data_IF_461107583028
#
_entry.id   IF_461107583028
#
_cell.length_a   1.000
_cell.length_b   1.000
_cell.length_c   1.000
_cell.angle_alpha   90.00
_cell.angle_beta   90.00
_cell.angle_gamma   90.00
#
_symmetry.space_group_name_H-M   'P 1'
#
loop_
_entity.id
_entity.type
_entity.pdbx_description
1 polymer ?
#
# COMPACT_ATOMS: atom_id res chain seq x y z
N UNK A 1 -6.26 -10.00 -4.51
CA UNK A 1 -5.82 -9.81 -5.84
C UNK A 1 -6.39 -10.00 -7.03
N UNK A 2 -7.64 -10.72 -7.07
CA UNK A 2 -8.34 -10.14 -8.27
C UNK A 2 -8.60 -8.78 -8.77
N UNK A 3 -8.69 -7.86 -7.66
CA UNK A 3 -8.73 -6.32 -7.69
C UNK A 3 -7.82 -5.54 -7.94
N UNK A 4 -6.38 -6.06 -8.10
CA UNK A 4 -5.31 -5.03 -8.10
C UNK A 4 -4.86 -5.91 -10.02
N UNK A 5 -5.49 -6.33 -10.18
CA UNK A 5 -5.31 -7.25 -11.63
C UNK A 5 -5.81 -5.94 -13.27
N UNK A 6 -5.19 -5.98 -14.14
CA UNK A 6 -6.12 -5.35 -15.37
C UNK A 6 -7.30 -5.95 -16.00
N UNK A 7 -7.74 -5.25 -16.42
CA UNK A 7 -9.02 -5.59 -16.70
C UNK A 7 -8.97 -6.59 -17.82
N UNK A 8 -7.94 -6.41 -18.52
CA UNK A 8 -7.82 -7.88 -19.84
C UNK A 8 -7.02 -8.88 -19.46
N UNK A 9 -6.85 -8.94 -18.05
CA UNK A 9 -6.44 -10.12 -17.57
C UNK A 9 -6.54 -11.27 -18.38
N UNK A 10 -5.69 -12.63 -18.79
CA UNK A 10 -5.99 -13.48 -19.13
C UNK A 10 -6.49 -14.55 -17.65
N UNK A 11 -7.90 -15.48 -17.95
CA UNK A 11 -8.39 -16.09 -16.69
C UNK A 11 -6.89 -16.81 -16.07
N UNK A 12 -6.39 -17.34 -16.61
CA UNK A 12 -4.86 -18.31 -16.06
C UNK A 12 -3.92 -17.49 -15.02
N UNK A 13 -3.82 -16.07 -15.36
CA UNK A 13 -2.91 -15.26 -14.80
C UNK A 13 -3.22 -15.00 -13.12
N UNK A 14 -4.83 -14.79 -13.09
CA UNK A 14 -5.38 -15.06 -11.44
C UNK A 14 -5.05 -16.17 -10.83
N UNK A 15 -5.25 -17.35 -11.71
CA UNK A 15 -4.92 -18.93 -11.00
C UNK A 15 -3.11 -18.95 -10.71
N UNK A 16 -2.42 -18.11 -11.57
CA UNK A 16 -1.00 -18.70 -10.89
C UNK A 16 -0.79 -17.80 -9.97
N UNK A 17 -0.87 -16.22 -10.22
CA UNK A 17 -0.67 -15.51 -8.82
C UNK A 17 -1.38 -16.26 -7.24
N UNK A 18 -2.57 -16.53 -7.56
CA UNK A 18 -2.89 -17.15 -6.34
C UNK A 18 -2.60 -18.48 -5.92
N UNK A 19 -1.77 -19.03 -6.59
CA UNK A 19 -1.07 -20.24 -6.29
C UNK A 19 0.06 -20.12 -5.46
N UNK A 20 0.97 -18.50 -5.75
CA UNK A 20 1.78 -18.46 -5.32
C UNK A 20 1.84 -17.77 -4.32
N UNK A 21 0.21 -16.74 -4.20
CA UNK A 21 -0.05 -15.89 -2.96
C UNK A 21 -0.31 -17.63 -1.48
N UNK A 22 -1.06 -18.72 -1.92
CA UNK A 22 -1.90 -19.58 -1.22
C UNK A 22 -0.51 -20.35 -0.37
N UNK A 23 0.14 -20.74 -1.71
CA UNK A 23 1.68 -21.97 -1.32
C UNK A 23 2.58 -20.93 -0.84
N UNK A 24 3.09 -20.18 -1.62
CA UNK A 24 4.36 -19.98 -1.32
C UNK A 24 4.43 -18.88 0.18
N UNK A 25 3.59 -17.52 -0.11
CA UNK A 25 3.44 -16.78 1.03
C UNK A 25 2.82 -17.03 2.19
N UNK A 26 1.69 -17.73 1.70
CA UNK A 26 1.34 -18.08 3.08
C UNK A 26 1.33 -19.65 3.85
N UNK A 27 1.50 -20.52 3.08
CA UNK A 27 1.09 -22.13 3.78
C UNK A 27 2.84 -21.96 4.10
N UNK A 28 4.00 -21.93 3.17
CA UNK A 28 5.09 -22.43 3.79
C UNK A 28 5.16 -22.23 5.05
N UNK A 29 4.55 -20.50 5.50
CA UNK A 29 4.71 -19.92 7.14
C UNK A 29 3.97 -20.26 7.78
N UNK A 30 3.22 -21.04 8.00
CA UNK A 30 2.61 -22.12 9.09
C UNK A 30 0.91 -21.89 8.53
N UNK A 31 0.77 -21.19 7.56
CA UNK A 31 -0.75 -20.55 7.41
C UNK A 31 -0.95 -19.46 7.79
N UNK A 32 -2.73 -18.97 8.16
CA UNK A 32 -3.38 -17.98 8.37
C UNK A 32 -2.73 -17.27 9.78
N UNK A 33 -2.29 -16.14 9.98
CA UNK A 33 -1.88 -15.58 10.76
C UNK A 33 -0.22 -15.49 11.14
N UNK A 34 0.53 -16.01 10.15
CA UNK A 34 1.43 -16.26 10.22
C UNK A 34 2.87 -15.49 8.89
N UNK A 35 1.82 -15.05 8.02
CA UNK A 35 2.12 -14.64 6.83
C UNK A 35 3.41 -13.33 7.30
N UNK A 36 4.42 -13.04 6.80
CA UNK A 36 5.01 -12.01 7.07
C UNK A 36 5.16 -11.07 6.09
N UNK A 37 4.31 -11.21 4.69
CA UNK A 37 3.90 -10.07 4.13
C UNK A 37 2.58 -10.64 3.65
N UNK A 38 1.82 -9.17 3.18
CA UNK A 38 0.22 -9.31 2.16
C UNK A 38 0.48 -10.64 1.41
N UNK A 39 -0.46 -11.46 1.32
CA UNK A 39 -0.57 -12.49 0.09
C UNK A 39 -0.87 -12.20 -1.10
N UNK A 40 -1.55 -11.34 -1.07
CA UNK A 40 -2.28 -10.74 -1.94
C UNK A 40 -1.75 -9.30 -3.17
N UNK A 41 -0.71 -9.00 -2.04
CA UNK A 41 0.47 -7.65 -2.88
C UNK A 41 1.54 -8.27 -2.77
N UNK A 42 1.94 -9.49 -2.77
CA UNK A 42 3.01 -10.62 -2.85
C UNK A 42 3.14 -10.91 -3.75
N UNK A 43 1.57 -11.47 -4.34
CA UNK A 43 1.34 -12.16 -6.18
C UNK A 43 1.25 -10.81 -6.52
N UNK A 44 0.95 -10.19 -6.37
CA UNK A 44 0.95 -8.77 -7.24
C UNK A 44 2.06 -8.26 -7.80
N UNK A 45 3.12 -8.42 -6.94
CA UNK A 45 4.68 -7.96 -7.45
C UNK A 45 5.41 -8.80 -8.23
N UNK A 46 4.89 -10.39 -7.44
CA UNK A 46 5.52 -11.90 -8.76
C UNK A 46 4.71 -11.44 -10.08
N UNK A 47 3.30 -11.39 -10.31
CA UNK A 47 3.16 -11.28 -11.21
C UNK A 47 3.49 -10.09 -12.46
N UNK A 48 3.37 -8.95 -11.66
CA UNK A 48 4.59 -7.84 -12.27
C UNK A 48 5.49 -7.84 -12.66
N UNK A 49 7.01 -8.82 -11.90
CA UNK A 49 7.62 -9.20 -12.21
C UNK A 49 8.15 -10.01 -13.18
N UNK A 50 7.22 -11.01 -13.42
CA UNK A 50 6.90 -12.09 -14.23
C UNK A 50 6.52 -12.06 -15.21
N UNK A 51 5.37 -11.56 -15.47
CA UNK A 51 4.23 -11.13 -16.68
C UNK A 51 4.24 -9.45 -16.33
N UNK A 52 4.71 -8.48 -16.57
CA UNK A 52 5.04 -7.26 -17.07
C UNK A 52 4.23 -6.81 -17.79
N UNK A 53 4.78 -7.40 -18.94
CA UNK A 53 3.62 -6.76 -20.54
C UNK A 53 2.20 -6.89 -20.41
N UNK A 54 1.63 -8.08 -19.80
CA UNK A 54 0.40 -8.37 -19.38
C UNK A 54 -0.33 -7.34 -18.10
N UNK A 55 0.42 -7.69 -17.42
CA UNK A 55 0.07 -6.78 -15.59
C UNK A 55 -0.02 -5.23 -16.06
N UNK A 56 0.93 -4.40 -17.19
CA UNK A 56 1.21 -2.93 -17.54
C UNK A 56 0.08 -2.99 -18.71
N UNK A 57 -0.73 -3.77 -19.25
CA UNK A 57 -1.80 -3.46 -20.59
C UNK A 57 -3.40 -2.87 -19.81
N UNK A 58 -3.31 -1.71 -19.81
CA UNK A 58 -4.83 -0.87 -19.37
C UNK A 58 -5.40 -0.73 -20.95
N UNK A 59 -6.61 -1.53 -20.95
CA UNK A 59 -7.74 -1.12 -21.45
C UNK A 59 -8.36 0.41 -21.10
N UNK A 60 -8.98 0.45 -22.13
CA UNK A 60 -9.83 2.45 -22.15
C UNK A 60 -11.03 1.58 -21.37
N UNK A 61 -11.58 2.50 -20.18
CA UNK A 61 -12.98 1.67 -19.90
C UNK A 61 -14.20 2.31 -20.75
N UNK A 62 -14.45 1.46 -21.02
CA UNK A 62 -16.18 1.89 -22.25
C UNK A 62 -16.68 3.05 -21.64
N UNK A 63 -16.76 3.21 -20.80
CA UNK A 63 -17.82 4.42 -20.68
C UNK A 63 -16.81 5.77 -21.27
N UNK A 64 -15.92 5.30 -21.72
CA UNK A 64 -15.20 6.55 -21.96
C UNK A 64 -15.38 6.55 -23.93
N UNK A 65 -16.62 6.09 -24.51
CA UNK A 65 -17.05 5.87 -25.92
C UNK A 65 -15.85 5.27 -26.78
N UNK A 66 -14.32 5.00 -26.64
CA UNK A 66 -13.54 3.89 -27.15
C UNK A 66 -13.23 2.87 -26.93
N UNK A 67 -13.60 1.85 -28.20
CA UNK A 67 -13.31 0.38 -27.78
C UNK A 67 -12.22 -0.05 -28.03
N UNK A 68 -11.93 -0.16 -26.95
CA UNK A 68 -10.32 -1.38 -26.66
C UNK A 68 -9.03 -0.90 -26.83
N UNK A 69 -9.16 0.56 -26.82
CA UNK A 69 -7.74 0.72 -27.16
C UNK A 69 -6.78 1.07 -25.86
N UNK A 70 -5.77 0.62 -26.34
CA UNK A 70 -4.61 0.70 -24.89
C UNK A 70 -4.11 2.58 -24.28
N UNK A 71 -4.66 2.64 -23.24
CA UNK A 71 -4.39 3.63 -22.86
C UNK A 71 -3.49 4.03 -21.80
N UNK A 72 -3.03 5.00 -21.61
CA UNK A 72 -1.92 4.87 -20.48
C UNK A 72 -2.79 5.22 -19.01
N UNK A 73 -2.19 4.82 -18.12
CA UNK A 73 -3.02 5.45 -16.54
C UNK A 73 -2.58 6.67 -16.19
N UNK A 74 -3.35 7.31 -15.38
CA UNK A 74 -3.24 8.58 -14.79
C UNK A 74 -2.15 8.78 -14.00
N UNK A 75 -1.51 7.81 -13.19
CA UNK A 75 -0.15 7.65 -12.88
C UNK A 75 1.27 7.62 -13.74
N UNK A 76 0.68 7.12 -15.18
CA UNK A 76 1.80 6.93 -16.17
C UNK A 76 2.11 8.31 -16.83
N UNK A 77 1.14 9.35 -16.76
CA UNK A 77 1.38 10.96 -17.34
C UNK A 77 1.56 11.66 -16.11
N UNK A 78 1.60 11.20 -14.83
CA UNK A 78 1.97 11.81 -13.68
C UNK A 78 3.72 11.93 -13.73
N UNK A 79 3.77 10.35 -13.73
CA UNK A 79 5.38 9.72 -13.88
C UNK A 79 6.15 10.70 -14.75
N UNK A 80 5.35 10.50 -16.25
CA UNK A 80 6.66 11.10 -17.22
C UNK A 80 6.26 12.74 -17.32
N UNK A 81 5.71 13.05 -16.16
CA UNK A 81 5.57 14.80 -16.11
C UNK A 81 5.00 15.49 -17.40
N UNK A 82 4.05 14.69 -18.29
CA UNK A 82 3.30 15.28 -18.92
C UNK A 82 1.76 15.80 -18.38
N UNK A 83 1.39 16.83 -18.86
CA UNK A 83 -0.10 17.16 -18.97
C UNK A 83 -0.97 16.58 -18.77
N UNK A 84 -1.82 16.35 -17.71
CA UNK A 84 -3.05 15.66 -17.69
C UNK A 84 -3.78 16.11 -19.05
N UNK A 85 -3.94 15.08 -19.82
CA UNK A 85 -5.37 15.26 -20.72
C UNK A 85 -6.85 15.65 -19.94
N UNK A 86 -7.84 16.31 -20.64
CA UNK A 86 -8.75 17.55 -20.11
C UNK A 86 -9.83 16.32 -19.84
N UNK A 87 -9.95 15.02 -20.42
CA UNK A 87 -10.87 13.73 -20.12
C UNK A 87 -10.48 13.43 -18.75
N UNK A 88 -9.50 13.28 -17.97
CA UNK A 88 -9.25 12.98 -16.62
C UNK A 88 -9.94 14.16 -15.91
N UNK A 89 -10.65 14.58 -16.11
CA UNK A 89 -11.46 15.74 -15.19
C UNK A 89 -11.61 15.02 -13.54
N UNK A 90 -10.79 15.47 -12.32
CA UNK A 90 -11.86 15.18 -10.62
C UNK A 90 -12.39 14.33 -10.91
N UNK A 91 -13.76 14.60 -11.28
CA UNK A 91 -14.84 13.63 -11.33
C UNK A 91 -14.93 12.51 -11.71
N UNK A 92 -13.91 11.93 -13.23
CA UNK A 92 -13.44 10.96 -13.53
C UNK A 92 -12.58 9.73 -12.71
N UNK A 93 -11.86 10.90 -12.09
CA UNK A 93 -10.75 9.92 -11.30
C UNK A 93 -11.55 9.32 -10.08
N UNK A 94 -12.19 10.28 -9.82
CA UNK A 94 -13.26 10.06 -8.44
C UNK A 94 -14.26 8.94 -8.85
N UNK A 95 -15.03 8.83 -9.30
CA UNK A 95 -15.37 8.12 -10.02
C UNK A 95 -15.28 6.92 -10.79
N UNK A 96 -13.63 7.02 -11.14
CA UNK A 96 -12.92 5.75 -11.18
C UNK A 96 -12.94 5.24 -13.07
N UNK A 97 -13.70 6.36 -13.72
CA UNK A 97 -13.47 6.18 -15.44
C UNK A 97 -12.13 6.34 -16.05
N UNK A 98 -11.05 5.71 -15.50
CA UNK A 98 -10.06 5.88 -15.88
C UNK A 98 -9.17 4.01 -15.97
N UNK A 99 -8.25 4.20 -16.80
CA UNK A 99 -7.61 2.81 -17.14
C UNK A 99 -6.64 2.50 -16.26
N UNK A 100 -6.93 1.54 -15.58
CA UNK A 100 -6.47 0.85 -14.18
C UNK A 100 -6.32 -0.63 -13.91
N UNK A 101 -6.49 -0.88 -12.27
CA UNK A 101 -6.42 -2.06 -11.86
C UNK A 101 -8.43 -2.36 -11.93
N UNK A 102 -8.79 -3.20 -11.94
CA UNK A 102 -10.39 -3.08 -11.30
C UNK A 102 -10.81 -2.75 -10.07
N UNK A 103 -9.50 -2.95 -9.02
CA UNK A 103 -9.63 -1.98 -7.79
C UNK A 103 -10.33 -0.75 -7.80
N UNK A 104 -9.44 0.16 -8.56
CA UNK A 104 -8.86 1.81 -8.17
C UNK A 104 -10.54 2.55 -9.38
N UNK A 105 -11.45 1.43 -9.65
CA UNK A 105 -12.38 2.04 -10.60
C UNK A 105 -13.77 2.47 -9.84
N UNK A 106 -13.49 2.18 -8.67
CA UNK A 106 -14.41 3.59 -7.67
C UNK A 106 -14.25 4.36 -6.63
N UNK A 107 -13.75 5.05 -6.26
CA UNK A 107 -13.10 5.79 -5.25
C UNK A 107 -14.22 6.23 -3.72
N UNK A 108 -15.26 6.51 -4.16
CA UNK A 108 -16.14 6.62 -3.66
C UNK A 108 -16.81 5.33 -2.89
N UNK A 109 -16.80 4.17 -3.77
CA UNK A 109 -17.35 2.78 -2.97
C UNK A 109 -16.23 2.33 -2.23
N UNK A 110 -14.69 2.32 -2.10
CA UNK A 110 -13.70 2.12 -1.96
C UNK A 110 -13.39 2.78 -0.44
N UNK A 111 -14.07 4.32 -0.24
CA UNK A 111 -14.25 4.85 0.87
C UNK A 111 -15.35 4.94 1.72
N UNK A 112 -16.63 4.09 1.52
CA UNK A 112 -17.65 4.12 1.52
C UNK A 112 -17.58 2.51 2.54
N UNK A 113 -16.51 1.77 1.77
CA UNK A 113 -16.33 -0.01 1.97
C UNK A 113 -15.54 0.51 3.12
N UNK A 114 -14.44 0.94 3.40
CA UNK A 114 -13.00 1.42 4.06
C UNK A 114 -13.82 1.89 5.62
N UNK A 115 -15.23 3.11 5.19
CA UNK A 115 -15.42 3.39 6.59
C UNK A 115 -16.77 2.42 7.25
N UNK A 116 -17.69 1.70 6.98
CA UNK A 116 -18.13 0.95 6.92
C UNK A 116 -17.14 -0.36 7.89
N UNK A 117 -16.01 -0.71 7.34
CA UNK A 117 -14.91 -1.60 7.95
C UNK A 117 -14.19 -0.78 9.58
N UNK A 118 -13.94 0.70 8.98
CA UNK A 118 -13.67 1.32 10.06
C UNK A 118 -14.96 1.21 11.35
N UNK A 119 -16.35 1.33 10.99
CA UNK A 119 -16.87 1.38 11.75
C UNK A 119 -17.79 0.31 13.01
N UNK A 120 -17.50 -0.68 12.15
CA UNK A 120 -17.91 -2.06 12.96
C UNK A 120 -16.00 -2.40 13.36
N UNK A 121 -15.41 -1.52 13.37
CA UNK A 121 -13.87 -2.27 14.20
C UNK A 121 -13.11 -2.91 13.51
N UNK A 122 -13.48 -3.39 12.49
CA UNK A 122 -12.63 -4.47 11.87
C UNK A 122 -11.34 -4.08 11.40
N UNK A 123 -11.34 -2.36 11.12
CA UNK A 123 -9.87 -2.05 10.50
C UNK A 123 -9.41 -1.12 11.73
N UNK A 124 -8.33 -0.46 12.06
CA UNK A 124 -8.12 0.87 12.78
C UNK A 124 -7.83 1.72 11.70
N UNK A 125 -8.32 3.37 11.97
CA UNK A 125 -8.13 4.31 11.24
C UNK A 125 -6.82 4.94 11.25
N UNK A 126 -6.39 4.02 12.26
CA UNK A 126 -5.08 4.97 12.50
C UNK A 126 -4.21 4.60 10.68
N UNK A 127 -3.85 3.59 10.34
CA UNK A 127 -2.88 3.10 8.94
C UNK A 127 -3.28 3.61 7.90
N UNK A 128 -4.66 3.62 7.63
CA UNK A 128 -4.99 4.59 6.40
C UNK A 128 -5.06 6.01 6.65
N UNK A 129 -5.29 6.53 7.68
CA UNK A 129 -5.55 7.99 7.61
C UNK A 129 -3.91 8.58 7.55
N UNK A 130 -2.94 7.52 8.62
CA UNK A 130 -1.52 7.92 8.42
C UNK A 130 -0.71 8.04 7.08
N UNK A 131 -1.23 6.52 6.72
CA UNK A 131 -1.11 6.34 4.98
C UNK A 131 -1.25 7.25 4.11
N UNK A 132 -2.59 7.76 4.09
CA UNK A 132 -3.11 9.06 3.00
C UNK A 132 -2.70 10.29 3.31
N UNK A 133 -2.59 10.46 4.89
CA UNK A 133 -2.08 11.95 5.40
C UNK A 133 -0.50 12.00 4.61
N UNK A 134 0.14 10.91 4.98
CA UNK A 134 1.65 11.31 5.08
C UNK A 134 1.64 11.20 3.20
N UNK A 135 1.07 10.88 1.74
CA UNK A 135 1.31 11.40 0.68
C UNK A 135 0.96 12.06 0.38
N UNK A 136 -0.20 12.94 0.99
CA UNK A 136 -0.86 14.16 0.95
C UNK A 136 0.12 15.02 1.26
N UNK A 137 1.12 14.81 2.38
CA UNK A 137 1.18 15.77 3.13
C UNK A 137 3.27 16.01 2.16
N UNK A 138 3.53 14.81 1.70
CA UNK A 138 4.71 14.53 0.57
C UNK A 138 4.59 15.17 -0.07
N UNK A 139 3.26 15.19 -0.93
CA UNK A 139 3.16 15.31 -2.90
C UNK A 139 2.77 16.96 -2.47
N UNK A 140 2.31 16.97 -1.69
CA UNK A 140 2.15 18.71 -1.19
C UNK A 140 3.73 19.60 -1.64
N UNK A 141 4.33 18.92 -0.66
CA UNK A 141 5.23 19.90 -0.16
C UNK A 141 6.84 19.69 -1.27
N UNK A 142 6.53 18.40 -2.22
CA UNK A 142 7.01 18.54 -3.21
C UNK A 142 5.99 18.09 -4.66
N UNK A 143 5.86 19.33 -4.75
CA UNK A 143 5.29 20.04 -6.18
C UNK A 143 6.50 19.16 -7.44
N UNK A 144 5.40 19.47 -8.43
CA UNK A 144 6.11 18.94 -9.63
C UNK A 144 6.11 19.78 -10.71
N UNK A 145 6.86 20.23 -11.81
CA UNK A 145 7.31 21.76 -12.13
C UNK A 145 5.90 21.41 -13.39
N UNK A 146 4.89 22.38 -13.28
CA UNK A 146 3.75 22.19 -14.41
C UNK A 146 2.59 22.18 -13.89
N UNK A 147 2.17 21.78 -12.29
CA UNK A 147 1.27 21.44 -11.55
C UNK A 147 0.96 22.53 -10.37
N UNK A 148 0.25 23.17 -10.10
CA UNK A 148 -0.57 23.56 -8.54
C UNK A 148 -0.16 22.28 -7.42
N UNK A 149 0.45 22.78 -6.34
CA UNK A 149 0.71 22.36 -5.53
C UNK A 149 -0.72 21.09 -4.67
N UNK A 150 -1.80 22.19 -4.78
CA UNK A 150 -2.40 21.38 -4.37
C UNK A 150 -3.31 20.37 -5.48
N UNK A 151 -3.48 21.03 -6.50
CA UNK A 151 -3.31 19.68 -7.82
C UNK A 151 -2.66 18.39 -8.09
N UNK A 152 -1.85 18.65 -8.14
CA UNK A 152 -0.46 17.75 -7.87
C UNK A 152 -1.27 16.81 -6.69
N UNK A 153 -1.31 17.17 -5.94
CA UNK A 153 -1.92 16.32 -4.39
C UNK A 153 -2.67 15.29 -4.73
N UNK A 154 -3.98 16.05 -5.19
CA UNK A 154 -5.29 15.44 -5.54
C UNK A 154 -4.81 14.13 -6.38
N UNK A 155 -4.35 14.94 -7.69
CA UNK A 155 -3.97 13.30 -8.23
C UNK A 155 -3.05 12.25 -7.97
N UNK A 156 -1.95 12.57 -7.02
CA UNK A 156 -1.68 11.52 -6.39
C UNK A 156 -2.49 10.72 -5.11
N UNK A 157 -2.84 11.09 -5.35
CA UNK A 157 -4.40 10.67 -3.91
C UNK A 157 -5.33 10.00 -4.91
N UNK A 158 -5.74 10.37 -5.51
CA UNK A 158 -6.80 9.99 -6.44
C UNK A 158 -6.67 9.08 -7.82
N UNK A 159 -4.76 9.19 -8.07
CA UNK A 159 -5.04 8.37 -9.00
C UNK A 159 -4.16 7.01 -8.35
N UNK A 160 -4.24 5.91 -9.37
CA UNK A 160 -3.87 4.89 -9.22
C UNK A 160 -4.47 3.53 -7.71
N UNK A 161 -3.65 2.82 -7.27
CA UNK A 161 -4.36 1.99 -6.01
C UNK A 161 -4.46 2.30 -4.82
N UNK A 162 -3.76 4.08 -4.60
CA UNK A 162 -3.96 3.78 -2.87
C UNK A 162 -4.86 3.83 -2.31
N UNK A 163 -5.96 4.64 -2.49
CA UNK A 163 -6.86 4.43 -1.54
C UNK A 163 -7.70 2.87 -1.21
N UNK A 164 -7.51 2.37 -2.22
CA UNK A 164 -7.40 0.35 -2.34
C UNK A 164 -6.78 0.12 -1.19
N UNK A 165 -5.46 0.55 -1.34
CA UNK A 165 -4.63 -0.29 -0.52
C UNK A 165 -4.12 0.16 1.00
N UNK A 166 -4.94 1.78 1.07
CA UNK A 166 -5.03 2.31 2.13
C UNK A 166 -5.99 1.53 3.47
N UNK A 167 -7.08 1.44 2.54
CA UNK A 167 -7.90 0.53 3.39
C UNK A 167 -8.17 -1.03 3.56
N UNK A 168 -8.06 -1.62 2.75
CA UNK A 168 -8.14 -3.27 2.16
C UNK A 168 -7.06 -4.15 2.62
N UNK A 169 -5.51 -3.23 2.24
CA UNK A 169 -4.19 -4.33 1.82
C UNK A 169 -3.38 -3.71 3.64
N UNK A 170 -3.26 -2.28 3.42
CA UNK A 170 -2.18 -1.88 4.76
C UNK A 170 -2.58 -2.39 6.07
N UNK A 171 -3.90 -3.01 6.32
CA UNK A 171 -4.90 -2.92 7.32
C UNK A 171 -4.63 -4.38 7.77
N UNK A 172 -4.10 -5.26 7.07
CA UNK A 172 -3.97 -6.64 7.26
C UNK A 172 -3.47 -7.30 8.31
N UNK A 173 -4.03 -7.56 9.28
CA UNK A 173 -3.88 -8.03 11.09
C UNK A 173 -2.50 -8.75 10.47
N UNK A 174 -2.32 -9.93 9.85
CA UNK A 174 -1.12 -10.44 10.05
C UNK A 174 0.06 -10.07 9.46
N UNK A 175 0.44 -8.82 8.80
CA UNK A 175 1.53 -8.16 8.63
C UNK A 175 1.42 -6.69 9.37
N UNK A 176 0.80 -6.13 9.79
CA UNK A 176 0.82 -4.68 9.99
C UNK A 176 0.67 -5.19 11.96
N UNK A 177 1.61 -3.91 12.68
CA UNK A 177 2.13 -3.93 13.78
C UNK A 177 0.98 -3.39 14.73
N UNK A 178 0.81 -4.34 15.78
CA UNK A 178 0.12 -4.55 16.84
C UNK A 178 -0.27 -3.10 17.48
N UNK A 179 0.93 -2.77 17.97
CA UNK A 179 1.14 -1.30 18.79
C UNK A 179 0.42 -0.02 18.07
N UNK A 180 0.31 1.01 18.91
CA UNK A 180 -0.75 2.13 18.88
C UNK A 180 0.14 3.23 17.67
N UNK A 181 1.45 3.37 18.69
CA UNK A 181 2.58 4.04 17.78
C UNK A 181 2.88 3.58 16.42
N UNK A 182 3.25 2.11 16.60
CA UNK A 182 3.55 1.76 15.54
C UNK A 182 2.63 1.42 14.63
N UNK A 183 1.40 1.45 14.99
CA UNK A 183 0.80 1.50 13.35
C UNK A 183 0.99 2.81 12.94
N UNK A 184 0.90 3.81 13.15
CA UNK A 184 1.10 5.43 12.98
C UNK A 184 2.42 5.69 11.84
N UNK A 185 3.79 4.98 12.84
CA UNK A 185 4.84 5.10 12.00
C UNK A 185 5.05 4.19 10.87
N UNK A 186 4.26 2.97 10.73
CA UNK A 186 4.04 1.90 9.75
C UNK A 186 3.47 2.64 8.37
N UNK A 187 2.30 3.39 8.60
CA UNK A 187 1.52 4.29 7.88
C UNK A 187 2.06 5.49 6.80
N UNK A 188 3.07 6.16 8.19
CA UNK A 188 3.69 7.07 7.43
C UNK A 188 4.56 6.57 6.75
N UNK A 189 5.47 5.34 7.28
CA UNK A 189 6.63 4.78 6.30
C UNK A 189 6.33 4.23 5.16
N UNK A 190 4.46 3.60 5.19
CA UNK A 190 4.13 3.24 3.80
C UNK A 190 4.11 4.40 2.72
N UNK A 191 3.69 5.61 3.40
CA UNK A 191 3.32 6.91 2.94
C UNK A 191 4.50 7.35 2.15
N UNK A 192 5.43 7.71 3.02
CA UNK A 192 6.75 8.11 2.54
C UNK A 192 7.56 7.09 1.36
N UNK A 193 7.69 6.03 1.50
CA UNK A 193 8.08 5.00 0.43
C UNK A 193 7.10 5.15 -0.65
N UNK A 194 6.02 5.50 -0.69
CA UNK A 194 5.45 5.08 -2.00
C UNK A 194 5.57 6.28 -2.60
N UNK A 195 5.74 7.73 -2.19
CA UNK A 195 6.11 8.72 -2.75
C UNK A 195 7.46 8.68 -3.28
N UNK A 196 8.46 8.39 -2.48
CA UNK A 196 9.30 8.05 -2.98
C UNK A 196 10.09 6.78 -4.23
N UNK A 197 8.91 6.30 -4.12
CA UNK A 197 9.09 5.06 -5.65
C UNK A 197 8.24 5.57 -6.67
N UNK A 198 7.36 6.65 -5.99
CA UNK A 198 7.01 7.36 -7.61
C UNK A 198 7.13 8.76 -7.91
N UNK A 199 8.25 8.94 -7.68
CA UNK A 199 9.30 10.04 -8.06
C UNK A 199 10.40 10.28 -8.63
N UNK A 200 11.05 8.48 -7.53
CA UNK A 200 12.44 8.24 -7.98
C UNK A 200 12.36 6.82 -8.50
N UNK A 201 11.27 6.05 -8.53
CA UNK A 201 11.42 4.69 -8.69
C UNK A 201 11.67 4.35 -10.56
N UNK A 202 11.38 3.27 -10.87
CA UNK A 202 10.88 3.07 -12.58
C UNK A 202 9.48 2.70 -12.95
N UNK A 203 9.05 2.66 -11.84
CA UNK A 203 7.28 1.88 -11.77
C UNK A 203 6.51 3.34 -11.63
N UNK A 204 5.20 3.63 -12.20
CA UNK A 204 4.19 4.73 -11.54
C UNK A 204 3.38 4.20 -10.85
N UNK A 205 3.41 2.70 -10.47
CA UNK A 205 2.47 2.56 -9.20
C UNK A 205 3.56 1.83 -8.40
N UNK A 206 4.28 2.87 -6.92
CA UNK A 206 4.86 2.65 -5.77
C UNK A 206 4.02 1.40 -4.53
N UNK A 207 2.89 1.71 -4.63
CA UNK A 207 1.99 1.21 -3.47
C UNK A 207 2.21 -0.42 -2.67
N UNK A 208 2.38 -1.49 -4.11
CA UNK A 208 2.63 -2.30 -3.80
C UNK A 208 4.02 -2.90 -3.23
N UNK A 209 4.74 -2.57 -3.55
CA UNK A 209 6.31 -2.19 -2.82
C UNK A 209 6.48 -1.99 -1.94
N UNK A 210 6.06 -0.55 -1.85
CA UNK A 210 5.73 0.38 -0.22
C UNK A 210 5.26 -0.40 1.14
N UNK A 211 4.33 -1.37 0.99
CA UNK A 211 3.65 -1.87 1.93
C UNK A 211 4.24 -3.00 2.31
N UNK A 212 4.85 -3.84 1.10
CA UNK A 212 5.53 -5.04 1.26
C UNK A 212 7.04 -4.40 2.06
N UNK A 213 7.95 -4.01 1.66
CA UNK A 213 8.79 -3.56 2.61
C UNK A 213 8.54 -2.93 4.01
N UNK A 214 7.28 -2.35 4.20
CA UNK A 214 6.98 -2.13 5.40
C UNK A 214 6.30 -3.20 6.26
N UNK A 215 5.92 -4.54 5.39
CA UNK A 215 5.57 -5.51 5.94
C UNK A 215 6.82 -6.68 6.85
N UNK A 216 7.51 -6.13 6.20
CA UNK A 216 8.76 -6.92 6.77
C UNK A 216 9.43 -6.34 8.06
N UNK A 217 9.40 -5.15 7.68
CA UNK A 217 9.65 -3.99 8.97
C UNK A 217 8.84 -3.93 10.34
N UNK A 218 7.68 -4.59 10.32
CA UNK A 218 7.00 -4.38 11.26
C UNK A 218 7.25 -5.32 12.44
N UNK A 219 8.00 -6.72 12.28
CA UNK A 219 8.92 -6.93 13.20
C UNK A 219 9.68 -5.90 14.23
N UNK A 220 10.67 -5.42 13.07
CA UNK A 220 11.46 -4.34 13.86
C UNK A 220 10.72 -3.24 14.70
N UNK A 221 9.52 -2.50 14.04
CA UNK A 221 8.39 -1.69 14.71
C UNK A 221 8.22 -2.30 15.68
N UNK A 222 7.49 -3.12 16.01
CA UNK A 222 7.05 -4.08 16.90
C UNK A 222 7.84 -4.22 18.24
N UNK A 223 9.25 -4.79 17.88
CA UNK A 223 10.19 -4.83 18.59
C UNK A 223 10.64 -3.53 19.58
N UNK A 224 10.77 -2.58 18.45
CA UNK A 224 11.02 -1.06 19.41
C UNK A 224 9.88 0.10 20.09
N UNK A 225 8.21 -0.41 19.54
CA UNK A 225 7.53 -0.10 20.47
C UNK A 225 6.88 -1.24 21.48
N UNK A 226 7.81 -1.80 21.51
CA UNK A 226 6.80 -2.93 22.62
C UNK A 226 6.27 -2.47 24.15
N UNK A 227 5.45 -2.82 24.55
CA UNK A 227 4.54 -2.37 25.64
C UNK A 227 4.85 -3.13 26.77
N UNK A 228 5.08 -2.15 27.59
CA UNK A 228 6.22 -2.41 28.69
C UNK A 228 5.23 -3.16 29.30
N UNK A 229 5.68 -4.87 30.49
CA UNK A 229 5.21 -5.70 30.40
C UNK A 229 4.10 -5.14 31.67
N UNK A 230 3.28 -5.20 31.86
CA UNK A 230 1.97 -5.00 33.15
C UNK A 230 3.03 -5.02 34.57
N UNK A 231 2.71 -4.82 35.09
CA UNK A 231 3.30 -5.14 36.77
C UNK A 231 4.52 -4.45 37.31
N UNK A 232 5.73 -4.49 35.92
CA UNK A 232 6.81 -4.00 35.73
C UNK A 232 7.09 -2.37 36.40
N UNK A 233 7.87 -2.30 37.63
CA UNK A 233 8.28 -0.65 37.49
C UNK A 233 9.00 -0.60 37.46
N UNK A 234 9.42 0.82 37.46
CA UNK A 234 10.49 1.64 36.00
C UNK A 234 12.10 1.13 36.63
N UNK A 235 11.99 0.45 38.34
CA UNK A 235 13.27 0.47 38.65
C UNK A 235 13.32 -0.77 38.55
N UNK A 236 12.45 -2.04 38.45
CA UNK A 236 12.75 -3.63 37.62
C UNK A 236 13.94 -3.71 36.30
N UNK A 237 13.03 -2.74 35.71
CA UNK A 237 13.43 -2.34 34.33
C UNK A 237 15.11 -2.14 34.28
N UNK A 238 15.57 -1.27 34.80
CA UNK A 238 17.10 -0.32 35.46
C UNK A 238 17.65 -1.85 36.06
N UNK A 239 17.19 -2.27 36.76
CA UNK A 239 18.01 -3.75 37.35
C UNK A 239 18.02 -5.19 36.61
N UNK A 240 17.21 -5.47 35.55
CA UNK A 240 17.16 -6.61 34.51
C UNK A 240 18.09 -5.99 33.43
N UNK A 241 17.94 -4.74 32.79
CA UNK A 241 19.24 -4.17 31.81
C UNK A 241 20.84 -4.03 32.41
N UNK A 242 20.90 -3.94 33.66
CA UNK A 242 22.30 -3.86 34.54
C UNK A 242 22.56 -5.44 35.03
N UNK A 243 21.79 -5.80 35.15
CA UNK A 243 21.79 -7.39 34.96
C UNK A 243 22.53 -8.27 33.64
N UNK A 244 21.55 -7.63 32.64
CA UNK A 244 21.70 -8.43 31.27
C UNK A 244 23.04 -7.51 30.48
N UNK A 245 23.79 -6.30 31.28
CA UNK A 245 25.02 -5.66 31.10
C UNK A 245 26.08 -6.23 31.87
N UNK A 246 25.93 -6.43 32.86
CA UNK A 246 26.78 -7.01 34.07
C UNK A 246 27.27 -8.45 33.39
N UNK A 247 26.23 -9.46 33.18
CA UNK A 247 26.35 -10.81 32.40
C UNK A 247 26.96 -10.82 30.83
N UNK A 248 26.60 -9.65 30.08
CA UNK A 248 27.33 -9.59 29.02
C UNK A 248 29.03 -9.06 29.02
N UNK A 249 29.37 -8.12 30.16
CA UNK A 249 30.65 -7.84 30.86
C UNK A 249 31.58 -9.23 31.66
N UNK A 250 30.64 -9.93 31.78
CA UNK A 250 31.26 -11.28 32.72
C UNK A 250 31.73 -12.22 31.44
N UNK A 251 30.69 -12.40 30.38
CA UNK A 251 30.76 -12.82 29.30
C UNK A 251 31.95 -12.55 28.27
N UNK A 252 32.60 -11.73 28.03
CA UNK A 252 33.87 -11.13 27.50
C UNK A 252 35.10 -10.54 28.23
#
# INVERSE_FOLDING_TARGET
>A
MAMTLPTSAPWWLPLIGNFFAIVIVKQLYGGLGKNFVNPALASRAFLIASYAGIMTNWVSPRAMGLDAVAMATPMSYLFAGEPMPEYYSYRNLFLGIMPGCFGEACKLALILGGLYLIIRKIISWRIPVSYIGTVAILTFAFGHEGYDNFSWMIYNILSGGLILAAFFMATDYATSPVTLPGQLLYGVGCGALTVLIRYFGSYPEGVTYSILIMNICTWAIDKAFRRHQFGVTKEDIAAEKAAKKAEKEAAK
#
